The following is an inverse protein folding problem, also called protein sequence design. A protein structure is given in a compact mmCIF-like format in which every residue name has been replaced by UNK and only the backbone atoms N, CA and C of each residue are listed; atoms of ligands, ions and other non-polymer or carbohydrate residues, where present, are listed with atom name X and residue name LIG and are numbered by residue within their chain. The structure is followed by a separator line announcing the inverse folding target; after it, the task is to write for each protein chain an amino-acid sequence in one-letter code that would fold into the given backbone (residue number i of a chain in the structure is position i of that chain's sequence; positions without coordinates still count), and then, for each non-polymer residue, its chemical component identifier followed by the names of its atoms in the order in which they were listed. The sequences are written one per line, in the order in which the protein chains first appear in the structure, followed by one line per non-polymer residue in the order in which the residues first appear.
data_IF_902845472534
#
_entry.id   IF_902845472534
#
_cell.length_a   1.000
_cell.length_b   1.000
_cell.length_c   1.000
_cell.angle_alpha   90.00
_cell.angle_beta   90.00
_cell.angle_gamma   90.00
#
_symmetry.space_group_name_H-M   'P 1'
#
loop_
_entity.id
_entity.type
_entity.pdbx_description
1 polymer ?
#
# COMPACT_ATOMS: atom_id res chain seq x y z
N UNK A 1 -0.69 28.64 -7.33
CA UNK A 1 -0.79 29.57 -6.15
C UNK A 1 0.09 29.39 -5.01
N UNK A 2 -0.13 27.79 -4.44
CA UNK A 2 1.40 27.65 -3.45
C UNK A 2 2.42 27.98 -3.23
N UNK A 3 3.06 27.80 -4.72
CA UNK A 3 4.36 28.15 -4.99
C UNK A 3 4.72 29.50 -5.31
N UNK A 4 3.59 30.39 -5.81
CA UNK A 4 3.62 31.44 -6.15
C UNK A 4 3.31 32.71 -4.67
N UNK A 5 2.72 31.90 -3.61
CA UNK A 5 2.55 32.40 -2.55
C UNK A 5 4.05 32.72 -1.76
N UNK A 6 5.06 31.62 -1.76
CA UNK A 6 6.37 31.55 -1.29
C UNK A 6 6.49 30.41 -0.23
N UNK A 7 5.00 30.12 -0.22
CA UNK A 7 5.01 29.40 1.11
C UNK A 7 5.76 27.66 1.28
N UNK A 8 6.38 27.67 0.08
CA UNK A 8 7.25 26.37 0.04
C UNK A 8 9.16 26.38 0.32
N UNK A 9 8.86 28.09 0.64
CA UNK A 9 10.62 28.00 1.08
C UNK A 9 10.34 29.08 2.34
N UNK A 10 9.55 28.71 3.09
CA UNK A 10 9.34 29.56 4.42
C UNK A 10 10.96 29.18 5.25
N UNK A 11 10.93 30.31 6.04
CA UNK A 11 12.37 29.83 6.63
C UNK A 11 12.12 29.21 8.32
N UNK A 12 12.74 29.81 9.23
CA UNK A 12 12.79 28.96 11.01
C UNK A 12 12.29 30.01 11.58
N UNK A 13 11.76 31.57 11.00
CA UNK A 13 10.98 32.63 11.60
C UNK A 13 9.80 32.00 12.42
N UNK A 14 9.34 32.52 13.21
CA UNK A 14 8.31 31.43 14.11
C UNK A 14 6.93 33.06 14.31
N UNK A 15 6.64 33.62 12.78
CA UNK A 15 5.07 34.48 13.10
C UNK A 15 4.19 33.81 13.53
N UNK A 16 3.41 34.76 14.07
CA UNK A 16 1.94 33.84 14.89
C UNK A 16 1.25 32.86 13.60
N UNK A 17 1.76 32.97 12.81
CA UNK A 17 0.64 32.56 11.36
C UNK A 17 1.78 30.95 11.06
N UNK A 18 2.99 31.12 11.26
CA UNK A 18 3.82 30.45 10.70
C UNK A 18 3.59 28.83 10.50
N UNK A 19 2.86 28.22 11.42
CA UNK A 19 2.92 26.92 11.81
C UNK A 19 1.27 26.49 10.69
N UNK A 20 0.32 27.72 10.83
CA UNK A 20 -0.62 27.08 9.74
C UNK A 20 -0.11 27.54 8.47
N UNK A 21 0.72 28.07 8.05
CA UNK A 21 1.36 28.32 6.60
C UNK A 21 2.67 26.73 6.43
N UNK A 22 2.72 26.25 7.27
CA UNK A 22 3.48 24.75 7.16
C UNK A 22 2.26 24.05 6.94
N UNK A 23 1.60 23.59 7.68
CA UNK A 23 0.91 22.73 7.19
C UNK A 23 -0.35 23.09 6.17
N UNK A 24 -0.26 23.94 5.94
CA UNK A 24 -0.97 24.43 4.60
C UNK A 24 -0.01 24.12 3.46
N UNK A 25 1.28 24.60 3.41
CA UNK A 25 2.23 23.96 2.48
C UNK A 25 2.30 22.15 2.10
N UNK A 26 2.82 21.33 3.61
CA UNK A 26 2.56 20.34 3.68
C UNK A 26 1.22 19.15 2.69
N UNK A 27 0.48 20.21 3.13
CA UNK A 27 -0.90 19.48 3.23
C UNK A 27 -1.19 19.37 1.51
N UNK A 28 -0.49 20.78 0.67
CA UNK A 28 -0.86 20.72 -0.44
C UNK A 28 0.05 19.65 -0.74
N UNK A 29 1.34 20.15 -0.68
CA UNK A 29 2.23 19.15 -1.21
C UNK A 29 1.73 17.41 -1.31
N UNK A 30 0.81 17.19 -0.06
CA UNK A 30 0.71 15.84 -0.06
C UNK A 30 -0.04 15.75 -1.00
N UNK A 31 -1.44 16.25 -1.29
CA UNK A 31 -2.95 16.59 -2.12
C UNK A 31 -2.33 16.25 -3.42
N UNK A 32 -1.26 17.31 -3.94
CA UNK A 32 -0.40 16.91 -5.33
C UNK A 32 -0.17 15.13 -5.36
N UNK A 33 0.46 14.68 -4.82
CA UNK A 33 0.77 13.38 -4.44
C UNK A 33 -0.40 12.69 -4.45
N UNK A 34 -1.26 13.00 -3.76
CA UNK A 34 -2.04 11.62 -3.62
C UNK A 34 -3.23 12.35 -4.87
N UNK A 35 -2.85 12.92 -5.66
CA UNK A 35 -3.68 13.28 -6.94
C UNK A 35 -2.92 12.37 -8.44
N UNK A 36 -1.51 12.44 -8.17
CA UNK A 36 -0.98 11.82 -8.86
C UNK A 36 -1.04 9.79 -8.88
N UNK A 37 -1.21 9.37 -7.13
CA UNK A 37 -1.15 8.11 -6.97
C UNK A 37 -2.96 7.75 -7.70
N UNK A 38 -3.99 8.95 -7.10
CA UNK A 38 -5.28 7.48 -7.48
C UNK A 38 -5.15 8.07 -9.15
N UNK A 39 -4.85 9.01 -9.45
CA UNK A 39 -4.88 9.01 -11.12
C UNK A 39 -3.61 7.89 -12.22
N UNK A 40 -2.95 7.40 -11.22
CA UNK A 40 -1.93 6.72 -12.30
C UNK A 40 -0.90 7.25 -12.95
N UNK A 41 -0.67 8.49 -12.80
CA UNK A 41 -0.07 9.86 -13.46
C UNK A 41 1.18 9.99 -12.93
N UNK A 42 2.06 10.49 -13.51
CA UNK A 42 3.73 10.94 -13.34
C UNK A 42 3.31 12.16 -12.16
N UNK A 43 3.53 12.26 -10.69
CA UNK A 43 3.62 13.83 -9.59
C UNK A 43 3.48 15.12 -10.96
N UNK A 44 3.15 15.92 -10.94
CA UNK A 44 2.99 17.48 -11.45
C UNK A 44 4.54 18.12 -10.76
N UNK A 45 4.81 17.73 -9.39
CA UNK A 45 6.02 18.14 -9.00
C UNK A 45 7.12 17.22 -8.67
N UNK A 46 8.45 17.81 -8.56
CA UNK A 46 9.77 16.47 -8.58
C UNK A 46 9.44 16.43 -6.56
N UNK A 47 9.38 15.25 -6.63
CA UNK A 47 9.14 14.72 -5.04
C UNK A 47 10.00 15.02 -4.19
N UNK A 48 11.34 14.90 -4.43
CA UNK A 48 12.53 15.85 -3.58
C UNK A 48 13.29 17.17 -3.95
N UNK A 49 12.41 17.98 -4.50
CA UNK A 49 12.90 19.09 -4.87
C UNK A 49 13.41 19.72 -3.59
N UNK A 50 14.79 20.29 -3.79
CA UNK A 50 15.62 21.22 -2.96
C UNK A 50 14.73 22.81 -2.89
N UNK A 51 14.32 23.17 -3.67
CA UNK A 51 13.17 23.97 -3.14
C UNK A 51 12.54 23.52 -2.31
N UNK A 52 12.18 23.47 -1.71
CA UNK A 52 10.85 22.82 -0.83
C UNK A 52 11.82 23.26 0.60
N UNK A 53 11.97 24.27 1.08
CA UNK A 53 12.91 23.83 2.68
C UNK A 53 12.14 24.64 3.35
N UNK A 54 10.67 24.78 3.46
CA UNK A 54 9.93 24.88 4.66
C UNK A 54 9.96 23.17 5.71
N UNK A 55 10.31 24.04 6.89
CA UNK A 55 10.32 23.22 7.68
C UNK A 55 9.08 21.75 8.15
N UNK A 56 9.07 21.01 8.67
CA UNK A 56 7.84 20.03 8.91
C UNK A 56 7.18 20.88 10.02
N UNK A 57 5.50 20.31 10.29
CA UNK A 57 4.64 21.06 10.58
C UNK A 57 4.96 20.01 12.16
N UNK A 58 4.65 20.73 13.43
CA UNK A 58 4.61 19.74 14.84
C UNK A 58 3.57 19.25 15.56
N UNK A 59 3.16 18.30 16.08
CA UNK A 59 2.16 17.65 17.15
C UNK A 59 3.05 18.05 18.18
N UNK A 60 2.39 18.25 19.75
CA UNK A 60 3.02 18.26 20.76
C UNK A 60 2.87 16.88 21.16
N UNK A 61 1.94 15.79 20.96
CA UNK A 61 1.78 14.31 21.12
C UNK A 61 3.05 13.38 19.96
N UNK A 62 3.60 14.49 19.34
CA UNK A 62 3.94 13.54 18.30
C UNK A 62 4.89 14.12 17.52
N UNK A 63 6.21 14.70 17.80
CA UNK A 63 7.31 15.80 17.13
C UNK A 63 7.43 15.43 15.67
N UNK A 64 7.80 13.95 15.28
CA UNK A 64 8.21 13.35 14.19
C UNK A 64 6.78 12.80 13.20
N UNK A 65 5.71 13.18 13.58
CA UNK A 65 4.20 12.63 12.93
C UNK A 65 4.38 12.99 11.58
N UNK A 66 4.51 14.47 11.24
CA UNK A 66 4.43 14.96 9.90
C UNK A 66 5.49 14.54 8.99
N UNK A 67 6.93 14.11 9.97
CA UNK A 67 7.80 14.06 8.57
C UNK A 67 7.10 12.40 8.28
N UNK A 68 6.98 11.47 8.62
CA UNK A 68 6.74 10.04 8.87
C UNK A 68 5.86 10.02 7.76
N UNK A 69 4.95 11.16 7.46
CA UNK A 69 3.80 11.32 6.62
C UNK A 69 4.25 11.39 5.68
N UNK A 70 4.81 12.65 5.54
CA UNK A 70 5.44 13.29 4.27
C UNK A 70 6.12 12.37 3.25
N UNK A 71 6.96 11.72 4.05
CA UNK A 71 8.00 10.60 3.79
C UNK A 71 6.90 8.99 3.15
N UNK A 72 5.96 9.00 4.02
CA UNK A 72 5.17 7.93 3.65
C UNK A 72 4.67 8.25 1.97
N UNK A 73 4.55 9.33 2.06
CA UNK A 73 3.45 9.60 0.56
C UNK A 73 4.56 9.72 -0.43
N UNK A 74 5.65 10.13 -0.10
CA UNK A 74 6.76 10.11 -1.01
C UNK A 74 7.35 8.97 -1.32
N UNK A 75 7.50 8.09 -0.24
CA UNK A 75 7.35 6.58 -0.80
C UNK A 75 6.29 5.76 -1.40
N UNK A 76 5.24 6.44 -1.68
CA UNK A 76 3.69 5.47 -1.77
C UNK A 76 3.73 6.14 -3.41
N UNK A 77 4.27 7.55 -4.09
CA UNK A 77 4.26 7.79 -5.17
C UNK A 77 5.57 7.42 -5.94
N UNK A 78 6.55 7.23 -5.35
CA UNK A 78 7.56 6.31 -5.94
C UNK A 78 7.36 4.81 -6.18
N UNK A 79 7.00 4.20 -5.57
CA UNK A 79 6.73 3.16 -6.09
C UNK A 79 5.24 3.21 -6.86
N UNK A 80 4.49 3.96 -6.41
CA UNK A 80 3.60 3.86 -7.97
C UNK A 80 4.57 3.99 -9.51
N UNK A 81 4.54 5.01 -9.55
CA UNK A 81 5.87 5.38 -10.40
C UNK A 81 6.90 4.59 -11.16
N UNK A 82 7.27 3.98 -9.70
CA UNK A 82 7.61 2.29 -10.57
C UNK A 82 6.78 0.86 -11.14
N UNK A 83 5.90 0.89 -10.46
CA UNK A 83 4.81 0.21 -11.17
C UNK A 83 4.38 0.14 -12.49
N UNK A 84 4.44 1.93 -12.56
CA UNK A 84 3.93 2.36 -14.24
C UNK A 84 5.75 2.00 -14.61
N UNK A 85 6.89 2.57 -14.56
CA UNK A 85 8.19 2.07 -15.30
C UNK A 85 8.22 0.74 -15.11
N UNK A 86 7.87 -0.22 -14.97
CA UNK A 86 8.06 -1.80 -14.68
C UNK A 86 6.96 -2.20 -15.59
N UNK A 87 6.12 -1.42 -15.74
CA UNK A 87 5.21 -2.33 -16.90
C UNK A 87 5.39 -1.81 -18.13
N UNK A 88 5.81 -0.44 -18.32
CA UNK A 88 6.15 0.05 -19.60
C UNK A 88 7.68 -0.72 -19.61
N UNK A 89 9.08 -1.29 -19.19
CA UNK A 89 9.60 -2.05 -19.32
C UNK A 89 9.17 -3.88 -19.95
N UNK A 90 8.32 -4.00 -19.70
CA UNK A 90 7.61 -5.25 -19.67
C UNK A 90 7.14 -5.41 -20.66
N UNK A 91 6.35 -4.13 -21.08
CA UNK A 91 6.01 -4.31 -22.79
C UNK A 91 7.31 -4.13 -23.74
N UNK A 92 8.12 -3.34 -23.44
CA UNK A 92 9.25 -2.78 -24.39
C UNK A 92 10.48 -3.74 -24.14
N UNK A 93 10.65 -4.50 -23.65
CA UNK A 93 11.89 -5.61 -23.08
C UNK A 93 13.34 -4.82 -22.43
N UNK A 94 13.21 -3.30 -22.24
CA UNK A 94 14.28 -3.08 -21.96
C UNK A 94 14.45 -2.70 -20.74
N UNK A 95 15.87 -1.89 -20.47
CA UNK A 95 16.07 -1.23 -19.05
C UNK A 95 15.97 -2.24 -17.42
N UNK A 96 15.04 -3.37 -17.88
CA UNK A 96 14.81 -4.34 -16.86
C UNK A 96 16.35 -4.40 -15.52
N UNK A 97 17.21 -3.95 -16.01
CA UNK A 97 17.84 -4.28 -14.88
C UNK A 97 18.05 -3.24 -13.88
N UNK A 98 18.21 -1.92 -14.56
CA UNK A 98 17.32 -0.25 -14.24
C UNK A 98 16.18 -0.65 -13.23
N UNK A 99 15.61 -1.45 -13.88
CA UNK A 99 13.88 -1.25 -12.68
C UNK A 99 14.27 -2.09 -11.44
N UNK A 100 15.24 -3.39 -11.87
CA UNK A 100 15.47 -4.04 -10.95
C UNK A 100 16.30 -3.64 -9.13
N UNK A 101 17.42 -2.29 -10.06
CA UNK A 101 17.89 -1.53 -8.61
C UNK A 101 17.25 -0.46 -8.26
N UNK A 102 16.18 0.00 -8.86
CA UNK A 102 14.84 0.94 -8.53
C UNK A 102 14.22 0.04 -7.56
N UNK A 103 14.17 -1.34 -7.87
CA UNK A 103 13.09 -2.18 -7.06
C UNK A 103 13.53 -2.15 -5.45
N UNK A 104 15.34 -2.89 -5.71
CA UNK A 104 15.58 -3.15 -4.36
C UNK A 104 15.98 -1.90 -3.37
N UNK A 105 16.16 -0.06 -4.19
CA UNK A 105 16.38 0.89 -3.44
C UNK A 105 14.89 1.52 -2.82
N UNK A 106 13.96 0.72 -3.42
CA UNK A 106 12.31 1.15 -3.03
C UNK A 106 12.55 0.55 -1.94
N UNK A 107 12.77 -1.12 -1.94
CA UNK A 107 12.37 -1.76 -0.71
C UNK A 107 13.33 -1.35 0.58
N UNK A 108 14.43 -1.23 0.64
CA UNK A 108 15.20 -0.78 1.20
C UNK A 108 14.93 0.56 1.97
N UNK A 109 14.61 1.43 1.25
CA UNK A 109 14.06 2.70 1.58
C UNK A 109 12.75 2.60 2.28
N UNK A 110 11.72 1.77 1.95
CA UNK A 110 10.44 1.75 2.60
C UNK A 110 10.56 1.10 4.10
N UNK A 111 11.54 -0.07 3.63
CA UNK A 111 11.68 -0.96 5.28
C UNK A 111 12.45 -0.19 6.40
N UNK A 112 13.29 1.01 6.18
CA UNK A 112 13.75 1.86 6.70
C UNK A 112 12.54 2.86 7.43
N UNK A 113 11.98 3.52 6.42
CA UNK A 113 10.95 4.29 7.11
C UNK A 113 10.00 3.26 7.70
N UNK A 114 9.38 2.09 7.71
CA UNK A 114 8.81 1.56 8.11
C UNK A 114 9.30 1.09 9.68
N UNK A 115 10.66 1.16 9.98
CA UNK A 115 11.39 0.67 11.13
C UNK A 115 10.81 1.95 11.78
N UNK A 116 11.54 2.71 11.41
CA UNK A 116 11.31 4.56 11.93
C UNK A 116 10.21 4.85 12.50
N UNK A 117 8.60 4.65 12.07
CA UNK A 117 7.49 4.63 12.08
C UNK A 117 7.05 3.69 13.33
N UNK A 118 7.30 2.68 13.67
CA UNK A 118 7.46 1.95 14.68
C UNK A 118 7.74 2.61 16.71
N UNK A 119 8.66 3.45 16.20
CA UNK A 119 9.36 3.89 17.51
C UNK A 119 8.44 4.77 17.88
N UNK A 120 8.25 4.84 19.46
CA UNK A 120 7.70 5.60 19.94
C UNK A 120 7.86 6.98 19.59
N UNK A 121 6.04 7.99 19.56
CA UNK A 121 6.48 9.25 19.43
C UNK A 121 7.24 9.90 20.33
N UNK A 122 7.94 11.43 19.97
CA UNK A 122 9.04 12.04 20.73
C UNK A 122 7.23 13.07 21.56
N UNK A 123 7.19 12.89 22.23
CA UNK A 123 6.58 14.19 22.89
C UNK A 123 7.17 15.18 23.75
N UNK A 124 6.78 16.43 23.16
CA UNK A 124 7.24 17.78 22.99
C UNK A 124 7.00 18.03 24.89
N UNK A 125 7.96 18.78 25.51
CA UNK A 125 7.67 18.90 26.76
C UNK A 125 6.59 20.56 26.77
N UNK A 126 5.98 21.17 26.01
CA UNK A 126 4.72 21.75 26.04
C UNK A 126 3.30 20.92 25.43
N UNK A 127 3.44 19.52 25.87
CA UNK A 127 2.09 19.03 25.76
C UNK A 127 1.12 19.16 26.67
N UNK A 128 0.23 19.45 26.44
CA UNK A 128 -1.37 19.56 26.98
C UNK A 128 -1.97 19.12 26.78
N UNK A 129 -2.25 18.33 27.94
CA UNK A 129 -3.37 16.90 27.88
C UNK A 129 -4.73 17.22 27.62
N UNK A 130 -5.29 18.31 27.59
CA UNK A 130 -6.71 18.82 26.97
C UNK A 130 -6.50 19.11 25.27
N UNK A 131 -5.57 19.06 24.95
CA UNK A 131 -5.42 18.71 23.37
C UNK A 131 -5.99 17.49 22.86
N UNK A 132 -6.99 16.39 22.91
CA UNK A 132 -7.15 15.48 22.72
C UNK A 132 -7.20 15.49 21.00
N UNK A 133 -7.41 16.50 20.41
CA UNK A 133 -7.97 16.90 18.83
C UNK A 133 -6.67 16.73 18.25
N UNK A 134 -5.40 17.35 18.55
CA UNK A 134 -4.61 17.56 17.77
C UNK A 134 -3.64 16.14 18.28
N UNK A 135 -3.73 15.06 19.50
CA UNK A 135 -3.48 13.83 19.79
C UNK A 135 -3.93 12.89 19.03
N UNK A 136 -5.27 12.50 18.74
CA UNK A 136 -5.96 12.18 17.88
C UNK A 136 -5.83 12.71 16.59
N UNK A 137 -5.22 13.41 16.15
CA UNK A 137 -5.08 13.67 14.71
C UNK A 137 -3.41 13.01 14.43
N UNK A 138 -2.72 13.16 15.54
CA UNK A 138 -0.75 12.58 15.59
C UNK A 138 -1.09 10.95 15.39
N UNK A 139 -2.02 10.46 16.30
CA UNK A 139 -2.35 9.05 16.32
C UNK A 139 -2.76 9.05 14.82
N UNK A 140 -3.55 9.21 14.25
CA UNK A 140 -4.25 8.77 12.72
C UNK A 140 -3.13 8.85 11.83
N UNK A 141 -2.02 10.39 11.56
CA UNK A 141 -1.10 10.54 11.23
C UNK A 141 -0.48 8.97 11.06
N UNK A 142 -0.17 8.41 11.96
CA UNK A 142 0.59 7.13 11.96
C UNK A 142 0.63 6.66 11.87
N UNK A 143 -0.92 6.13 11.77
CA UNK A 143 -1.45 4.73 10.96
C UNK A 143 -1.33 4.76 10.21
N UNK A 144 -2.18 6.10 8.98
CA UNK A 144 -2.33 6.08 7.74
C UNK A 144 -0.85 6.68 7.46
N UNK A 145 0.36 6.83 8.13
CA UNK A 145 1.46 6.67 7.07
C UNK A 145 1.95 5.59 7.20
N UNK A 146 2.11 4.47 8.06
CA UNK A 146 2.13 2.69 8.17
C UNK A 146 1.21 2.20 7.19
N UNK A 147 -0.15 2.40 7.06
CA UNK A 147 -1.36 1.94 5.64
C UNK A 147 -0.33 2.56 4.15
N UNK A 148 0.26 3.80 4.24
CA UNK A 148 0.88 4.03 2.84
C UNK A 148 2.13 3.18 2.51
N UNK A 149 3.32 3.44 3.81
CA UNK A 149 4.21 2.45 3.01
C UNK A 149 4.35 0.62 3.30
N UNK A 150 3.01 0.11 3.76
CA UNK A 150 2.69 -0.96 3.46
C UNK A 150 2.16 -1.11 2.17
N UNK A 151 1.47 -0.05 1.30
CA UNK A 151 0.60 -0.36 0.28
C UNK A 151 2.01 -0.04 -0.64
N UNK A 152 2.94 0.55 -0.52
CA UNK A 152 3.97 0.91 -1.07
C UNK A 152 5.13 -0.56 -1.24
N UNK A 153 5.15 -0.88 0.17
CA UNK A 153 5.95 -2.59 -0.33
C UNK A 153 5.12 -3.18 -0.97
N UNK A 154 3.58 -3.24 -1.09
CA UNK A 154 2.63 -4.06 -1.58
C UNK A 154 2.99 -3.88 -3.56
N UNK A 155 3.33 -2.69 -3.69
CA UNK A 155 3.31 -2.06 -5.18
C UNK A 155 5.00 -2.64 -5.57
N UNK A 156 5.82 -2.45 -4.68
CA UNK A 156 7.06 -3.36 -5.35
C UNK A 156 6.99 -4.45 -5.37
N UNK A 157 6.55 -5.20 -4.60
CA UNK A 157 6.85 -6.79 -4.37
C UNK A 157 5.69 -7.36 -5.34
N UNK A 158 4.50 -6.90 -5.24
CA UNK A 158 3.25 -7.31 -6.34
C UNK A 158 3.69 -8.15 -7.34
N UNK A 159 4.29 -7.55 -8.78
CA UNK A 159 4.80 -7.86 -9.76
C UNK A 159 5.15 -9.38 -9.99
N UNK A 160 6.20 -9.77 -8.72
CA UNK A 160 6.89 -10.63 -8.69
C UNK A 160 6.44 -12.19 -8.26
N UNK A 161 5.17 -11.31 -7.06
CA UNK A 161 4.62 -12.10 -6.02
C UNK A 161 3.40 -12.68 -6.87
N UNK A 162 2.99 -12.11 -7.98
CA UNK A 162 1.91 -12.71 -8.70
C UNK A 162 1.76 -12.70 -10.06
N UNK A 163 2.90 -12.43 -10.76
CA UNK A 163 3.15 -12.86 -12.41
C UNK A 163 2.48 -13.83 -13.43
N UNK A 164 2.45 -14.73 -12.36
CA UNK A 164 1.34 -16.12 -13.24
C UNK A 164 -0.17 -16.03 -12.72
N UNK A 165 -0.23 -14.93 -12.00
CA UNK A 165 -1.94 -14.61 -11.41
C UNK A 165 -2.73 -14.01 -12.64
N UNK A 166 -3.29 -14.65 -13.57
CA UNK A 166 -3.96 -14.03 -14.93
C UNK A 166 -5.45 -13.34 -14.21
N UNK A 167 -5.04 -13.20 -13.10
CA UNK A 167 -6.21 -11.88 -12.64
C UNK A 167 -6.19 -10.56 -13.18
N UNK A 168 -4.50 -9.97 -13.85
CA UNK A 168 -4.09 -8.41 -14.09
C UNK A 168 -4.51 -8.42 -15.79
N UNK A 169 -5.31 -9.30 -16.44
CA UNK A 169 -5.55 -8.90 -17.92
C UNK A 169 -6.82 -8.28 -18.03
N UNK A 170 -7.58 -7.88 -16.75
CA UNK A 170 -8.68 -7.26 -17.04
C UNK A 170 -9.11 -6.09 -17.32
N UNK A 171 -8.77 -5.07 -18.40
CA UNK A 171 -9.45 -3.82 -18.65
C UNK A 171 -10.52 -3.43 -18.03
N UNK A 172 -10.51 -2.00 -17.26
CA UNK A 172 -11.42 -1.27 -16.69
C UNK A 172 -13.04 -1.18 -17.21
N UNK A 173 -12.89 -1.48 -18.81
CA UNK A 173 -13.90 -1.12 -19.02
C UNK A 173 -14.60 -2.61 -20.10
N UNK A 174 -15.36 -3.58 -19.45
CA UNK A 174 -16.06 -4.57 -19.91
C UNK A 174 -16.96 -5.41 -19.10
N UNK A 175 -18.15 -4.64 -19.46
CA UNK A 175 -19.03 -5.24 -18.50
C UNK A 175 -19.85 -6.51 -19.65
N UNK A 176 -19.09 -7.78 -19.61
CA UNK A 176 -19.81 -9.18 -20.64
C UNK A 176 -19.25 -10.89 -19.48
N UNK A 177 -19.86 -11.32 -19.40
CA UNK A 177 -19.99 -12.34 -19.08
C UNK A 177 -19.12 -13.39 -19.76
N UNK A 178 -18.06 -13.89 -19.08
CA UNK A 178 -17.81 -15.01 -19.30
C UNK A 178 -16.13 -15.72 -18.83
N UNK A 179 -16.42 -16.55 -17.56
CA UNK A 179 -15.18 -17.70 -17.19
C UNK A 179 -15.89 -19.03 -17.00
N UNK A 180 -15.54 -19.23 -18.15
CA UNK A 180 -15.66 -21.01 -18.41
C UNK A 180 -14.80 -21.66 -19.13
N UNK A 181 -13.94 -22.73 -18.59
CA UNK A 181 -13.32 -23.84 -19.13
C UNK A 181 -11.80 -23.31 -20.08
N UNK A 182 -10.96 -23.56 -18.95
CA UNK A 182 -9.88 -25.02 -19.35
C UNK A 182 -8.53 -24.10 -19.99
N UNK A 183 -7.14 -24.44 -19.45
CA UNK A 183 -6.13 -24.04 -20.28
C UNK A 183 -5.03 -24.33 -19.14
N UNK A 184 -4.22 -24.76 -19.14
CA UNK A 184 -3.09 -25.76 -17.96
C UNK A 184 -1.81 -24.46 -18.42
N UNK A 185 -1.26 -24.61 -17.79
CA UNK A 185 0.14 -23.43 -17.32
C UNK A 185 0.33 -24.16 -16.09
N UNK A 186 1.07 -25.31 -15.42
CA UNK A 186 1.44 -25.55 -13.99
C UNK A 186 2.84 -24.35 -13.69
N UNK A 187 2.89 -23.19 -13.22
CA UNK A 187 4.41 -23.56 -12.64
C UNK A 187 4.15 -24.01 -10.74
N UNK A 188 4.30 -25.13 -10.43
CA UNK A 188 3.99 -25.66 -9.06
C UNK A 188 5.09 -24.63 -7.82
N UNK A 189 4.08 -23.94 -7.38
CA UNK A 189 4.74 -23.47 -6.15
C UNK A 189 4.99 -24.41 -4.76
N UNK A 190 5.94 -24.93 -4.70
CA UNK A 190 5.95 -25.71 -3.68
C UNK A 190 5.70 -25.27 -2.10
N UNK A 191 4.10 -25.84 -1.50
CA UNK A 191 3.49 -26.00 -0.27
C UNK A 191 4.80 -25.75 0.83
N UNK A 192 5.55 -25.89 0.98
CA UNK A 192 6.75 -26.23 2.41
C UNK A 192 6.94 -24.90 2.80
N UNK A 193 6.64 -23.78 2.56
CA UNK A 193 7.36 -22.65 2.77
C UNK A 193 6.50 -21.68 3.48
N UNK A 194 5.56 -20.91 3.07
CA UNK A 194 4.75 -19.75 3.32
C UNK A 194 4.29 -19.67 5.03
N UNK A 195 5.02 -20.66 5.48
CA UNK A 195 4.20 -21.06 6.71
C UNK A 195 5.42 -20.34 7.93
N UNK A 196 6.43 -19.99 7.52
CA UNK A 196 7.26 -19.27 8.70
C UNK A 196 7.65 -18.12 8.92
N UNK A 197 6.96 -17.26 9.91
CA UNK A 197 6.96 -15.80 10.00
C UNK A 197 7.60 -15.47 11.48
N UNK A 198 8.83 -15.75 11.41
CA UNK A 198 9.80 -15.54 12.15
C UNK A 198 10.83 -13.76 11.46
N UNK A 199 11.15 -12.80 12.57
CA UNK A 199 11.68 -11.18 13.21
C UNK A 199 13.23 -11.44 12.81
N UNK A 200 13.96 -10.94 11.89
CA UNK A 200 15.12 -10.48 12.53
C UNK A 200 15.53 -9.01 11.83
N UNK A 201 16.80 -8.06 12.03
CA UNK A 201 17.05 -6.91 11.67
C UNK A 201 18.12 -6.85 10.29
N UNK A 202 17.87 -5.87 9.60
CA UNK A 202 19.38 -5.95 8.80
C UNK A 202 20.38 -5.29 9.36
N UNK A 203 21.39 -5.47 7.77
CA UNK A 203 22.84 -4.91 8.17
C UNK A 203 23.32 -4.32 6.61
N UNK A 204 23.31 -3.20 6.06
CA UNK A 204 23.44 -2.36 5.48
C UNK A 204 24.88 -1.72 4.67
N UNK A 205 25.09 -2.16 3.17
CA UNK A 205 26.47 -1.25 2.47
C UNK A 205 25.52 -0.50 1.37
N UNK A 206 25.97 0.64 1.17
CA UNK A 206 25.41 1.62 0.13
C UNK A 206 25.92 1.39 -1.24
N UNK A 207 25.57 1.83 -2.43
CA UNK A 207 26.13 3.11 -3.63
C UNK A 207 25.48 3.70 -4.52
N UNK A 208 26.08 4.83 -5.07
CA UNK A 208 25.17 5.81 -5.75
C UNK A 208 24.59 6.10 -7.27
N UNK A 209 23.83 6.55 -7.17
CA UNK A 209 22.97 7.07 -8.78
C UNK A 209 23.70 8.01 -9.85
N UNK A 210 22.74 7.80 -11.01
CA UNK A 210 23.16 9.34 -12.09
C UNK A 210 21.87 8.69 -12.78
N UNK A 211 21.88 10.11 -13.48
CA UNK A 211 20.08 10.34 -14.21
C UNK A 211 19.77 10.40 -15.74
N UNK A 212 18.63 10.92 -15.75
CA UNK A 212 17.92 10.02 -17.41
C UNK A 212 17.90 11.51 -18.17
N UNK A 213 17.01 10.78 -19.11
CA UNK A 213 16.29 11.62 -20.31
C UNK A 213 14.63 10.98 -20.88
N UNK A 214 14.14 12.36 -20.77
CA UNK A 214 12.39 11.91 -21.24
C UNK A 214 12.07 11.55 -22.78
N UNK A 215 11.24 10.96 -23.03
CA UNK A 215 10.29 11.24 -23.70
C UNK A 215 8.78 10.37 -24.36
N UNK A 216 7.86 11.00 -23.11
CA UNK A 216 6.42 10.66 -24.20
C UNK A 216 6.30 9.76 -25.71
N UNK A 217 5.03 9.06 -25.36
CA UNK A 217 4.23 9.36 -25.95
C UNK A 217 3.50 7.77 -26.35
N UNK A 218 2.31 7.95 -26.47
CA UNK A 218 0.70 6.94 -26.83
C UNK A 218 1.12 5.72 -27.63
N UNK A 219 -0.11 4.85 -26.96
CA UNK A 219 -0.12 3.51 -28.16
C UNK A 219 -1.21 3.08 -29.15
N UNK A 220 -0.66 2.48 -30.02
CA UNK A 220 -1.89 1.72 -31.04
C UNK A 220 -1.23 0.41 -31.14
N UNK A 221 -1.61 -0.31 -30.43
CA UNK A 221 -1.16 -1.81 -30.81
C UNK A 221 -2.41 -2.91 -31.23
N UNK A 222 -1.68 -3.21 -32.69
CA UNK A 222 -1.67 -5.05 -33.21
C UNK A 222 -0.93 -5.70 -32.88
N UNK A 223 -0.92 -6.82 -32.00
CA UNK A 223 0.16 -7.95 -31.90
C UNK A 223 -0.39 -8.80 -32.94
N UNK A 224 0.47 -9.55 -33.58
CA UNK A 224 0.46 -10.64 -34.37
C UNK A 224 1.52 -11.57 -33.65
N UNK A 225 0.90 -12.79 -32.97
CA UNK A 225 1.53 -13.61 -32.46
C UNK A 225 2.57 -14.78 -33.28
N UNK A 226 3.72 -14.92 -32.48
CA UNK A 226 4.49 -15.88 -32.92
C UNK A 226 5.06 -16.80 -31.90
N UNK A 227 4.95 -18.20 -31.81
CA UNK A 227 5.57 -18.85 -30.94
C UNK A 227 7.51 -18.94 -31.33
N UNK A 228 7.81 -19.88 -30.43
CA UNK A 228 9.08 -21.06 -30.27
C UNK A 228 10.31 -20.08 -30.79
N UNK A 229 11.28 -19.30 -29.77
CA UNK A 229 12.38 -19.51 -30.00
C UNK A 229 13.54 -19.35 -28.81
N UNK A 230 14.32 -20.56 -28.59
CA UNK A 230 15.10 -20.22 -27.13
C UNK A 230 15.59 -19.14 -26.24
N UNK A 231 14.99 -18.58 -25.76
CA UNK A 231 15.79 -17.38 -25.20
C UNK A 231 17.24 -17.60 -24.50
N UNK A 232 18.01 -16.14 -24.87
CA UNK A 232 19.83 -16.69 -24.76
C UNK A 232 19.73 -16.47 -23.02
N UNK A 233 20.70 -17.40 -22.44
CA UNK A 233 20.58 -17.38 -21.09
C UNK A 233 21.26 -16.08 -20.87
N UNK A 234 20.57 -14.78 -19.81
CA UNK A 234 21.03 -14.11 -19.27
C UNK A 234 20.59 -14.14 -17.66
N UNK A 235 20.76 -15.17 -17.08
CA UNK A 235 20.42 -14.70 -15.70
C UNK A 235 20.83 -13.52 -15.17
N UNK A 236 19.99 -12.73 -15.52
CA UNK A 236 19.72 -11.75 -14.42
C UNK A 236 18.46 -11.81 -13.50
N UNK A 237 19.10 -12.62 -12.24
CA UNK A 237 18.67 -13.07 -11.61
C UNK A 237 17.40 -11.88 -10.94
N UNK A 238 16.05 -12.26 -10.88
CA UNK A 238 14.75 -11.48 -10.20
C UNK A 238 15.43 -10.94 -9.00
N UNK A 239 15.14 -9.61 -8.43
CA UNK A 239 15.61 -8.73 -7.43
C UNK A 239 15.38 -9.50 -6.28
N UNK A 240 13.83 -10.26 -6.00
CA UNK A 240 13.65 -11.28 -5.01
C UNK A 240 12.57 -12.67 -5.69
N UNK A 241 12.93 -13.08 -5.04
CA UNK A 241 12.22 -14.85 -5.32
C UNK A 241 10.53 -14.63 -5.09
N UNK A 242 9.74 -15.02 -5.83
CA UNK A 242 8.12 -14.94 -5.99
C UNK A 242 7.85 -15.15 -4.56
N UNK A 243 8.48 -16.15 -3.73
CA UNK A 243 7.81 -16.67 -2.01
C UNK A 243 8.62 -15.63 -1.49
N UNK A 244 9.27 -15.02 -1.79
CA UNK A 244 9.71 -13.48 -0.79
C UNK A 244 9.08 -12.64 -0.71
N UNK A 245 8.64 -11.81 -1.95
CA UNK A 245 7.22 -11.25 -2.29
C UNK A 245 6.06 -11.41 -2.04
N UNK A 246 5.89 -12.92 -1.83
CA UNK A 246 4.45 -13.64 -2.06
C UNK A 246 4.00 -13.01 0.20
N UNK A 247 5.67 -13.38 0.64
CA UNK A 247 5.31 -13.36 1.96
C UNK A 247 5.09 -12.00 2.40
N UNK A 248 5.92 -10.96 1.91
CA UNK A 248 5.64 -9.48 1.68
C UNK A 248 4.89 -9.05 1.89
N UNK A 249 4.18 -9.59 0.63
CA UNK A 249 2.87 -8.68 0.23
C UNK A 249 1.64 -8.91 1.32
N UNK A 250 1.76 -10.60 1.84
CA UNK A 250 0.53 -11.00 2.75
C UNK A 250 0.98 -10.32 4.37
N UNK A 251 2.04 -10.31 4.49
CA UNK A 251 2.31 -9.47 6.13
C UNK A 251 1.78 -7.88 5.62
N UNK A 252 2.18 -7.32 4.44
CA UNK A 252 1.89 -6.05 4.52
C UNK A 252 0.49 -5.43 4.52
N UNK A 253 -0.23 -6.60 4.00
CA UNK A 253 -1.65 -6.68 4.09
C UNK A 253 -2.56 -6.83 4.95
N UNK A 254 -2.05 -7.92 6.01
CA UNK A 254 -2.59 -8.27 6.94
C UNK A 254 -2.66 -6.76 8.36
N UNK A 255 -1.18 -6.24 7.91
CA UNK A 255 -0.66 -4.95 8.80
C UNK A 255 -1.19 -3.92 8.50
N UNK A 256 -1.80 -3.66 7.15
CA UNK A 256 -2.56 -2.59 6.95
C UNK A 256 -4.09 -2.74 7.64
N UNK A 257 -4.98 -4.17 7.90
CA UNK A 257 -6.14 -4.46 8.56
C UNK A 257 -5.86 -4.32 9.82
N UNK A 258 -4.75 -3.77 11.02
CA UNK A 258 -4.23 -3.93 12.02
C UNK A 258 -4.31 -2.36 12.49
N UNK A 259 -3.32 -1.71 11.64
CA UNK A 259 -3.51 -0.41 11.34
C UNK A 259 -5.10 0.23 11.16
N UNK A 260 -6.43 -0.39 10.15
CA UNK A 260 -6.80 0.60 10.37
C UNK A 260 -7.65 0.48 11.74
N UNK A 261 -7.74 -0.79 12.37
CA UNK A 261 -8.34 -0.97 13.66
C UNK A 261 -8.00 0.57 14.73
N UNK A 262 -6.79 0.72 14.78
CA UNK A 262 -5.98 1.66 16.11
C UNK A 262 -6.54 3.06 15.27
N UNK A 263 -7.04 3.49 13.94
CA UNK A 263 -7.43 4.70 13.42
C UNK A 263 -8.66 5.09 14.89
N UNK A 264 -8.51 6.05 15.67
CA UNK A 264 -9.52 7.63 16.14
C UNK A 264 -10.54 6.90 15.63
N UNK A 265 -12.18 6.53 15.75
CA UNK A 265 -13.06 6.93 15.95
C UNK A 265 -13.32 7.58 16.87
N UNK A 266 -14.33 8.97 16.98
CA UNK A 266 -14.91 9.60 17.93
C UNK A 266 -14.66 9.18 19.46
N UNK A 267 -14.18 9.88 20.34
CA UNK A 267 -14.85 10.30 21.21
C UNK A 267 -16.12 11.26 22.19
N UNK A 268 -16.76 10.39 22.60
CA UNK A 268 -17.93 11.98 23.18
C UNK A 268 -18.02 13.36 23.57
N UNK A 269 -17.38 13.91 23.59
CA UNK A 269 -17.02 14.94 24.06
C UNK A 269 -18.22 16.06 23.37
N UNK A 270 -19.23 15.57 22.48
CA UNK A 270 -20.75 15.72 22.15
C UNK A 270 -21.91 14.79 22.91
N UNK A 271 -21.11 13.66 23.18
CA UNK A 271 -22.11 12.87 24.11
C UNK A 271 -22.44 12.78 25.08
N UNK A 272 -23.46 13.18 25.57
CA UNK A 272 -24.10 12.96 26.84
C UNK A 272 -24.37 11.80 26.58
N UNK A 273 -24.21 10.67 27.54
CA UNK A 273 -23.64 9.27 27.41
C UNK A 273 -25.22 8.60 27.16
N UNK A 274 -24.08 7.53 26.55
CA UNK A 274 -25.09 6.40 26.46
C UNK A 274 -26.24 6.39 25.32
N UNK A 275 -26.24 6.98 24.23
CA UNK A 275 -26.81 6.56 23.26
C UNK A 275 -26.33 5.80 22.06
N UNK A 276 -26.57 4.25 21.77
CA UNK A 276 -25.72 3.46 21.08
C UNK A 276 -26.41 3.51 19.35
N UNK A 277 -27.23 4.62 19.50
CA UNK A 277 -27.65 5.28 18.15
C UNK A 277 -27.17 6.40 17.56
N UNK A 278 -26.37 6.81 17.69
CA UNK A 278 -25.63 8.01 17.28
C UNK A 278 -24.23 7.68 16.38
N UNK A 279 -24.18 7.89 14.43
CA UNK A 279 -23.30 7.32 13.83
C UNK A 279 -22.00 7.87 14.63
N UNK A 280 -21.38 6.74 14.56
CA UNK A 280 -19.95 7.14 14.97
C UNK A 280 -18.75 7.49 13.89
N UNK A 281 -18.79 9.03 13.54
CA UNK A 281 -17.99 9.59 12.30
C UNK A 281 -16.34 9.16 12.17
N UNK A 282 -15.27 8.74 11.40
CA UNK A 282 -14.15 8.67 11.24
C UNK A 282 -13.81 10.13 11.51
N UNK A 283 -12.83 10.21 12.18
CA UNK A 283 -12.15 11.39 12.20
C UNK A 283 -10.97 11.86 11.15
N UNK A 284 -10.71 11.07 10.38
CA UNK A 284 -9.83 10.91 9.12
C UNK A 284 -10.05 11.15 8.30
N UNK A 285 -9.82 11.93 7.30
CA UNK A 285 -9.99 12.05 6.05
C UNK A 285 -9.50 10.42 5.29
N UNK A 286 -9.65 9.49 4.72
CA UNK A 286 -10.02 8.73 3.92
C UNK A 286 -8.86 8.47 2.60
N UNK A 287 -7.73 9.12 3.19
CA UNK A 287 -6.46 9.61 2.18
C UNK A 287 -5.74 8.21 1.60
N UNK A 288 -6.07 7.17 2.05
CA UNK A 288 -5.59 5.82 2.13
C UNK A 288 -6.45 4.83 1.93
N UNK A 289 -7.75 4.48 1.61
CA UNK A 289 -8.90 4.19 0.68
C UNK A 289 -8.52 3.25 -0.56
N UNK A 290 -7.73 3.90 -1.16
CA UNK A 290 -6.82 3.24 -2.37
C UNK A 290 -5.90 2.23 -1.85
N UNK A 291 -5.40 2.50 -1.08
CA UNK A 291 -3.89 1.54 -0.05
C UNK A 291 -5.08 0.03 0.65
N UNK A 292 -6.10 0.33 1.06
CA UNK A 292 -6.91 -0.27 1.78
C UNK A 292 -8.16 -1.21 0.71
N UNK A 293 -8.15 -0.80 -0.37
CA UNK A 293 -8.64 -1.48 -1.77
C UNK A 293 -7.52 -2.53 -2.35
N UNK A 294 -5.74 -1.89 -2.61
CA UNK A 294 -5.11 -2.99 -2.51
C UNK A 294 -4.75 -4.30 -1.50
N UNK A 295 -4.65 -3.33 -0.50
CA UNK A 295 -4.37 -4.53 0.26
C UNK A 295 -5.70 -5.89 0.80
N UNK A 296 -6.92 -5.51 0.27
CA UNK A 296 -8.13 -6.15 0.35
C UNK A 296 -7.43 -7.11 -1.02
N UNK A 297 -7.32 -6.27 -2.09
CA UNK A 297 -7.50 -7.76 -3.32
C UNK A 297 -5.60 -8.70 -3.28
N UNK A 298 -5.04 -8.26 -2.40
CA UNK A 298 -3.88 -8.68 -1.98
C UNK A 298 -4.24 -10.40 -0.82
N UNK A 299 -4.58 -9.74 -0.15
CA UNK A 299 -5.51 -10.80 0.61
C UNK A 299 -6.88 -11.53 -0.10
N UNK A 300 -7.93 -11.13 -1.24
CA UNK A 300 -8.06 -12.54 -1.45
C UNK A 300 -7.53 -13.34 -2.61
N UNK A 301 -6.84 -12.40 -3.13
CA UNK A 301 -5.78 -13.03 -3.86
C UNK A 301 -5.33 -14.34 -3.43
N UNK A 302 -4.35 -13.90 -2.30
CA UNK A 302 -3.50 -15.09 -1.27
C UNK A 302 -4.90 -16.52 -0.83
N UNK A 303 -6.06 -15.94 -0.70
CA UNK A 303 -7.31 -17.10 -0.13
C UNK A 303 -7.08 -17.43 -1.27
N UNK A 304 -7.70 -17.30 -2.27
CA UNK A 304 -8.03 -18.03 -3.80
C UNK A 304 -6.97 -19.09 -3.85
N UNK A 305 -5.69 -18.65 -3.98
CA UNK A 305 -4.18 -19.18 -4.08
C UNK A 305 -4.21 -20.72 -2.91
N UNK A 306 -4.65 -20.16 -2.27
CA UNK A 306 -4.56 -21.49 -1.05
C UNK A 306 -5.67 -22.26 -1.21
N UNK A 307 -6.83 -22.32 -1.12
CA UNK A 307 -7.82 -22.97 -1.49
C UNK A 307 -7.74 -23.51 -2.95
N UNK A 308 -7.21 -23.26 -4.01
CA UNK A 308 -7.11 -24.07 -5.19
C UNK A 308 -5.58 -24.92 -4.94
N UNK A 309 -4.78 -24.53 -3.90
CA UNK A 309 -4.00 -25.63 -3.88
C UNK A 309 -4.42 -26.77 -2.93
N UNK A 310 -5.22 -26.34 -2.30
CA UNK A 310 -6.08 -27.66 -1.15
C UNK A 310 -6.90 -28.57 -1.61
N UNK A 311 -7.38 -28.01 -2.75
CA UNK A 311 -8.32 -28.61 -4.17
C UNK A 311 -7.60 -29.37 -4.81
N UNK A 312 -6.08 -28.78 -5.21
CA UNK A 312 -5.44 -29.41 -6.18
C UNK A 312 -4.66 -30.77 -6.06
N UNK A 313 -4.57 -31.39 -4.24
CA UNK A 313 -3.83 -32.11 -3.56
C UNK A 313 -4.81 -32.12 -2.13
N UNK A 314 -5.57 -33.55 -2.56
CA UNK A 314 -6.77 -33.74 -1.81
C UNK A 314 -5.90 -35.18 -0.86
N UNK A 315 -5.37 -35.31 -0.04
CA UNK A 315 -4.43 -35.66 0.61
C UNK A 315 -3.91 -37.05 0.56
N UNK A 316 -2.59 -37.08 0.23
CA UNK A 316 -1.56 -38.59 0.64
C UNK A 316 -0.38 -38.37 1.87
N UNK A 317 -0.84 -38.19 2.76
CA UNK A 317 0.22 -38.69 3.99
C UNK A 317 -0.15 -37.65 5.80
N UNK A 318 -0.09 -38.83 6.61
CA UNK A 318 -0.39 -38.33 7.82
C UNK A 318 0.64 -37.46 8.54
N UNK A 319 1.55 -36.45 7.95
CA UNK A 319 2.28 -35.74 8.13
C UNK A 319 1.71 -34.21 7.43
N UNK A 320 0.85 -34.28 6.46
CA UNK A 320 -0.16 -33.19 6.20
C UNK A 320 -1.34 -32.88 7.10
N UNK A 321 -1.11 -32.97 8.39
CA UNK A 321 -2.50 -32.45 9.40
C UNK A 321 -1.65 -31.04 9.30
N UNK A 322 -1.02 -30.89 9.50
CA UNK A 322 -0.19 -29.69 10.60
C UNK A 322 -0.56 -28.51 9.09
N UNK A 323 -0.19 -29.14 7.78
CA UNK A 323 0.13 -28.16 6.71
C UNK A 323 -1.87 -27.63 6.56
N UNK A 324 -2.61 -28.69 6.49
CA UNK A 324 -3.76 -27.94 6.77
C UNK A 324 -4.40 -26.93 7.65
N UNK A 325 -4.19 -27.20 8.96
CA UNK A 325 -4.45 -26.63 9.99
C UNK A 325 -4.00 -25.15 9.81
N UNK A 326 -2.50 -25.24 9.53
CA UNK A 326 -1.82 -23.68 9.22
C UNK A 326 -2.21 -23.27 7.89
N UNK A 327 -2.91 -23.86 6.75
CA UNK A 327 -3.72 -23.26 5.87
C UNK A 327 -5.06 -22.49 6.25
N UNK A 328 -5.59 -23.61 6.90
CA UNK A 328 -7.13 -22.80 7.49
C UNK A 328 -6.60 -21.67 8.93
N UNK A 329 -6.29 -21.73 9.22
CA UNK A 329 -5.83 -20.38 10.20
C UNK A 329 -5.37 -19.26 9.05
N UNK A 330 -4.55 -19.57 8.32
CA UNK A 330 -4.30 -18.75 7.27
C UNK A 330 -5.34 -17.73 7.09
N UNK A 331 -6.28 -18.77 6.23
CA UNK A 331 -7.41 -18.32 5.56
C UNK A 331 -8.66 -17.42 6.64
N UNK A 332 -8.52 -17.91 7.62
CA UNK A 332 -9.25 -17.11 9.13
C UNK A 332 -8.72 -15.87 9.34
N UNK A 333 -7.10 -15.74 9.41
CA UNK A 333 -6.40 -14.60 9.57
C UNK A 333 -6.37 -13.56 8.47
N UNK A 334 -6.80 -14.23 6.87
CA UNK A 334 -7.06 -13.71 5.73
C UNK A 334 -8.63 -12.83 5.77
N UNK A 335 -9.53 -13.73 6.55
CA UNK A 335 -10.80 -13.52 6.19
C UNK A 335 -11.64 -12.01 7.19
N UNK A 336 -10.82 -12.18 8.77
CA UNK A 336 -10.54 -11.09 9.61
C UNK A 336 -10.33 -10.18 9.16
N UNK A 337 -9.08 -9.77 8.27
CA UNK A 337 -8.36 -8.90 7.89
C UNK A 337 -9.24 -7.85 6.75
N UNK A 338 -10.03 -9.03 6.21
CA UNK A 338 -10.80 -8.02 5.32
C UNK A 338 -12.36 -7.66 5.76
N UNK A 339 -12.67 -8.20 6.77
CA UNK A 339 -13.74 -7.88 7.34
C UNK A 339 -13.35 -6.75 8.11
N UNK A 340 -12.40 -6.36 8.57
CA UNK A 340 -11.87 -5.52 9.21
C UNK A 340 -11.87 -4.04 8.31
N UNK A 341 -11.55 -4.59 6.88
CA UNK A 341 -11.38 -3.60 5.92
C UNK A 341 -12.40 -2.90 5.75
N UNK A 342 -13.55 -3.80 5.18
CA UNK A 342 -14.98 -3.14 5.36
C UNK A 342 -15.78 -2.92 6.02
N UNK A 343 -15.20 -3.02 7.23
CA UNK A 343 -16.04 -2.71 8.42
C UNK A 343 -15.49 -1.06 8.66
N UNK A 344 -14.45 -1.11 8.52
CA UNK A 344 -13.55 0.70 8.12
C UNK A 344 -14.10 1.29 7.63
N UNK A 345 -13.88 0.83 6.09
CA UNK A 345 -14.82 1.43 4.34
C UNK A 345 -16.12 1.94 5.36
N UNK A 346 -16.49 0.80 5.19
CA UNK A 346 -17.99 0.98 5.80
C UNK A 346 -18.73 2.49 6.49
N UNK A 347 -17.84 2.47 7.67
CA UNK A 347 -18.01 3.81 8.53
C UNK A 347 -17.42 5.13 8.01
N UNK A 348 -16.21 4.77 6.85
CA UNK A 348 -16.09 6.06 5.98
C UNK A 348 -16.76 6.54 4.98
N UNK A 349 -17.73 5.46 4.72
CA UNK A 349 -18.74 5.08 3.08
C UNK A 349 -20.10 6.59 4.20
N UNK A 350 -20.16 6.40 5.55
CA UNK A 350 -21.26 6.86 5.54
C UNK A 350 -21.06 8.34 5.72
N UNK A 351 -19.56 8.87 5.93
CA UNK A 351 -19.35 10.78 5.55
C UNK A 351 -18.47 10.97 4.33
N UNK A 352 -18.09 10.23 3.50
CA UNK A 352 -17.54 10.22 2.16
C UNK A 352 -18.65 9.50 1.21
N UNK A 353 -19.35 9.70 0.75
CA UNK A 353 -20.07 9.04 -0.31
C UNK A 353 -19.51 8.39 -1.63
N UNK A 354 -18.46 9.18 -1.49
CA UNK A 354 -17.49 8.65 -2.88
C UNK A 354 -16.77 6.97 -3.02
N UNK A 355 -16.71 6.64 -1.50
CA UNK A 355 -15.99 5.60 -0.53
C UNK A 355 -16.55 4.41 -1.15
N UNK A 356 -18.02 4.73 -1.06
CA UNK A 356 -19.34 3.46 -1.61
C UNK A 356 -18.83 2.33 -2.23
N UNK A 357 -18.54 2.68 -3.62
CA UNK A 357 -18.29 2.28 -4.64
C UNK A 357 -17.26 1.42 -4.15
N UNK A 358 -15.84 2.00 -3.98
CA UNK A 358 -14.78 1.22 -3.30
C UNK A 358 -15.11 0.16 -2.16
N UNK A 359 -16.09 0.35 -1.19
CA UNK A 359 -16.29 -0.27 -0.55
C UNK A 359 -17.19 -1.48 -0.51
N UNK A 360 -18.15 -1.76 -1.92
CA UNK A 360 -18.65 -2.53 -2.38
C UNK A 360 -18.34 -3.28 -3.01
N UNK A 361 -17.15 -3.08 -3.70
CA UNK A 361 -16.30 -3.78 -4.61
C UNK A 361 -15.12 -4.67 -3.71
N UNK A 362 -14.73 -4.24 -2.80
CA UNK A 362 -14.28 -5.17 -1.46
C UNK A 362 -14.71 -6.17 -1.07
N UNK A 363 -16.07 -5.91 -0.48
CA UNK A 363 -17.31 -6.40 0.03
C UNK A 363 -17.40 -7.67 -1.17
N UNK A 364 -17.89 -7.28 -2.19
CA UNK A 364 -18.31 -8.63 -3.61
C UNK A 364 -16.95 -9.01 -3.75
N UNK A 365 -15.71 -8.44 -3.23
CA UNK A 365 -14.69 -9.37 -3.56
C UNK A 365 -14.60 -10.90 -2.74
N UNK A 366 -14.64 -10.09 -1.30
CA UNK A 366 -14.77 -10.92 -0.28
C UNK A 366 -15.93 -12.01 -0.49
N UNK A 367 -17.70 -11.97 -0.73
CA UNK A 367 -18.27 -12.77 -1.02
C UNK A 367 -18.33 -13.85 -1.55
N UNK A 368 -17.53 -13.31 -2.90
CA UNK A 368 -16.58 -14.62 -3.86
C UNK A 368 -15.89 -15.65 -3.50
N UNK A 369 -14.81 -14.76 -2.34
CA UNK A 369 -13.25 -15.62 -1.64
C UNK A 369 -13.92 -15.94 -0.52
N UNK A 370 -15.35 -15.79 0.26
CA UNK A 370 -15.85 -16.59 1.27
C UNK A 370 -17.45 -17.23 1.09
N UNK A 371 -18.04 -17.75 0.10
CA UNK A 371 -19.40 -17.80 0.24
C UNK A 371 -19.97 -18.72 1.16
N UNK A 372 -20.87 -18.37 1.85
CA UNK A 372 -21.84 -19.15 2.93
C UNK A 372 -21.89 -20.51 2.00
N UNK A 373 -22.23 -21.21 2.77
CA UNK A 373 -21.96 -22.64 3.03
C UNK A 373 -23.50 -22.90 2.61
#
# INVERSE_FOLDING_TARGET
MALDMGIHSLGKDNTKFAEAQRRAWWMTYYCVLQGSIVSESSPSIVVNDSDFVTPYPQFSADADGWSILIQAQQALALADQFTLDLTRCLSTGTNMPYIYHRMKGLDETINTMLAQSQLLPVISPSFDVDDWSECATAMSIRAISRIKLFSAQIKVHQSQAFLDSSIFSRRPYDHSVCFGQGGMGTTSLSSESLWDVDYYPGDMTQSQASSPVSSSWSFSSTYQDYSTAPMPNIQTELPFSVKHSAKVCLHAALAMSHMVQILPSQHPFYASANDPSLPHFPLAIPSFASCLAQGSYIMSTICYKARMAQRAYPELDPGTCSSVVASDQLVEQLKRGLHCIIATMAKHAIAFEALRGIRDEIEYAYQRAFPEA
#
